data_IF_848636915932
#
_entry.id   IF_848636915932
#
_cell.length_a   1.000
_cell.length_b   1.000
_cell.length_c   1.000
_cell.angle_alpha   90.00
_cell.angle_beta   90.00
_cell.angle_gamma   90.00
#
_symmetry.space_group_name_H-M   'P 1'
#
loop_
_entity.id
_entity.type
_entity.pdbx_description
1 polymer ?
#
# COMPACT_ATOMS: atom_id res chain seq x y z
N UNK A 1 29.73 -19.66 27.78
CA UNK A 1 29.78 -18.91 26.40
C UNK A 1 28.64 -18.21 25.78
N UNK A 2 28.77 -16.86 26.04
CA UNK A 2 27.70 -16.08 25.42
C UNK A 2 28.10 -16.05 23.75
N UNK A 3 27.14 -16.23 23.69
CA UNK A 3 27.21 -16.17 21.83
C UNK A 3 27.47 -17.10 20.94
N UNK A 4 26.87 -17.99 19.76
CA UNK A 4 26.85 -18.41 19.44
C UNK A 4 26.83 -18.06 18.04
N UNK A 5 28.13 -17.55 17.24
CA UNK A 5 29.02 -17.44 16.09
C UNK A 5 29.08 -18.23 15.13
N UNK A 6 28.32 -19.26 14.95
CA UNK A 6 28.56 -20.29 13.95
C UNK A 6 29.17 -20.29 12.77
N UNK A 7 28.97 -19.13 12.45
CA UNK A 7 29.65 -19.00 10.98
C UNK A 7 30.52 -17.77 10.70
N UNK A 8 31.35 -17.51 12.13
CA UNK A 8 32.42 -16.54 12.29
C UNK A 8 33.53 -17.28 13.06
N UNK A 9 34.43 -16.84 12.06
CA UNK A 9 35.75 -17.19 12.71
C UNK A 9 36.20 -16.72 14.17
N UNK A 10 36.12 -16.96 15.18
CA UNK A 10 36.15 -16.66 16.32
C UNK A 10 38.18 -16.98 16.78
N UNK A 11 38.54 -16.63 17.56
CA UNK A 11 39.92 -17.00 18.13
C UNK A 11 39.75 -16.55 19.54
N UNK A 12 40.21 -17.28 20.91
CA UNK A 12 40.09 -16.62 21.95
C UNK A 12 41.39 -16.51 22.34
N UNK A 13 41.73 -15.22 22.57
CA UNK A 13 43.38 -14.49 23.37
C UNK A 13 43.00 -13.93 24.56
N UNK A 14 44.05 -15.23 25.75
CA UNK A 14 43.35 -14.80 26.96
C UNK A 14 42.04 -14.98 27.27
N UNK A 15 41.71 -13.70 28.14
CA UNK A 15 40.05 -13.54 28.07
C UNK A 15 39.12 -12.99 26.84
N UNK A 16 39.62 -11.93 25.93
CA UNK A 16 39.38 -11.71 24.84
C UNK A 16 38.91 -12.18 23.72
N UNK A 17 37.87 -12.33 23.05
CA UNK A 17 37.20 -12.91 21.90
C UNK A 17 37.89 -12.25 20.49
N UNK A 18 38.65 -12.20 19.70
CA UNK A 18 38.69 -12.00 18.86
C UNK A 18 37.70 -12.83 17.50
N UNK A 19 36.75 -11.60 16.80
CA UNK A 19 35.89 -12.05 15.79
C UNK A 19 36.43 -11.66 14.63
N UNK A 20 36.42 -12.30 13.33
CA UNK A 20 36.96 -12.38 12.53
C UNK A 20 35.49 -11.83 11.38
N UNK A 21 35.50 -10.90 10.92
CA UNK A 21 34.39 -10.42 10.11
C UNK A 21 34.16 -11.08 8.84
N UNK A 22 33.02 -11.87 8.23
CA UNK A 22 33.68 -11.89 6.99
C UNK A 22 33.16 -10.87 5.59
N UNK A 23 34.54 -10.81 4.60
CA UNK A 23 34.48 -9.63 3.80
C UNK A 23 33.76 -10.02 2.38
N UNK A 24 32.84 -9.46 2.07
CA UNK A 24 31.88 -9.74 0.63
C UNK A 24 33.52 -10.55 -0.26
N UNK A 25 33.39 -11.11 -1.07
CA UNK A 25 34.11 -11.29 -2.03
C UNK A 25 34.21 -10.84 -3.23
N UNK A 26 32.73 -9.28 -3.69
CA UNK A 26 32.56 -8.27 -4.14
C UNK A 26 33.02 -7.11 -3.77
N UNK A 27 33.71 -7.32 -2.24
CA UNK A 27 34.37 -6.35 -2.07
C UNK A 27 35.77 -5.16 -2.84
N UNK A 28 35.06 -3.96 -3.21
CA UNK A 28 36.26 -3.47 -4.38
C UNK A 28 37.35 -2.28 -3.01
N UNK A 29 36.96 -2.37 -2.23
CA UNK A 29 38.15 -2.16 -1.26
C UNK A 29 39.14 -3.28 -0.64
N UNK A 30 40.67 -2.67 -0.60
CA UNK A 30 41.57 -3.54 -0.15
C UNK A 30 41.67 -3.61 1.19
N UNK A 31 41.07 -4.37 1.66
CA UNK A 31 41.12 -4.69 3.20
C UNK A 31 41.51 -6.12 3.25
N UNK A 32 42.87 -6.15 4.05
CA UNK A 32 43.12 -7.74 4.27
C UNK A 32 42.36 -8.02 5.48
N UNK A 33 41.56 -7.65 6.64
CA UNK A 33 41.18 -8.64 7.73
C UNK A 33 40.03 -7.11 8.81
N UNK A 34 39.35 -7.68 8.72
CA UNK A 34 38.93 -7.00 10.01
C UNK A 34 38.09 -7.71 11.17
N UNK A 35 38.84 -7.36 12.25
CA UNK A 35 38.74 -8.04 13.56
C UNK A 35 38.04 -7.32 14.17
N UNK A 36 36.45 -7.66 15.19
CA UNK A 36 36.24 -6.83 16.55
C UNK A 36 36.76 -8.04 17.46
N UNK A 37 37.77 -6.93 18.62
CA UNK A 37 37.96 -7.90 19.96
C UNK A 37 36.82 -7.53 21.13
N UNK A 38 36.47 -7.89 21.43
CA UNK A 38 35.29 -8.32 22.64
C UNK A 38 35.95 -8.53 23.97
N UNK A 39 35.89 -7.79 24.80
CA UNK A 39 36.60 -7.82 26.32
C UNK A 39 34.98 -8.33 27.36
N UNK A 40 35.89 -8.57 28.34
CA UNK A 40 34.90 -9.68 29.33
C UNK A 40 34.11 -8.30 30.07
N UNK A 41 34.73 -7.14 29.84
CA UNK A 41 33.08 -5.73 30.52
C UNK A 41 32.59 -5.48 29.51
N UNK A 42 32.92 -6.11 28.19
CA UNK A 42 31.44 -6.05 27.28
C UNK A 42 31.77 -4.64 26.42
N UNK A 43 33.32 -4.50 26.29
CA UNK A 43 33.85 -3.34 25.63
C UNK A 43 34.00 -4.32 24.15
N UNK A 44 34.29 -3.42 23.14
CA UNK A 44 34.77 -3.82 22.06
C UNK A 44 35.83 -2.67 20.81
N UNK A 45 36.67 -3.30 20.87
CA UNK A 45 37.92 -2.68 19.62
C UNK A 45 37.38 -3.45 18.25
N UNK A 46 37.72 -2.21 17.62
CA UNK A 46 37.75 -3.12 16.04
C UNK A 46 39.30 -2.61 15.77
N UNK A 47 39.76 -3.85 15.25
CA UNK A 47 41.36 -4.06 14.70
C UNK A 47 41.58 -4.22 13.40
N UNK A 48 42.21 -3.46 12.74
CA UNK A 48 42.40 -3.53 10.93
C UNK A 48 44.07 -2.48 10.99
N UNK A 49 44.79 -2.37 10.33
CA UNK A 49 45.63 -1.97 9.88
C UNK A 49 45.36 -1.37 8.76
N UNK A 50 44.43 -1.37 7.77
CA UNK A 50 43.83 -0.57 6.56
C UNK A 50 42.96 0.36 6.66
N UNK A 51 42.06 0.33 7.86
CA UNK A 51 41.09 1.02 7.98
C UNK A 51 41.17 2.40 8.91
N UNK A 52 41.45 3.45 8.30
CA UNK A 52 41.47 4.78 8.91
C UNK A 52 40.48 4.56 10.29
N UNK A 53 41.37 5.57 11.30
CA UNK A 53 40.51 5.47 13.04
C UNK A 53 39.11 6.41 13.05
N UNK A 54 38.75 6.96 12.29
CA UNK A 54 37.69 7.75 11.71
C UNK A 54 36.48 6.79 11.25
N UNK A 55 36.85 6.15 10.72
CA UNK A 55 36.10 4.88 9.77
C UNK A 55 35.54 3.86 11.37
N UNK A 56 36.57 3.45 12.01
CA UNK A 56 36.88 2.80 13.09
C UNK A 56 36.20 3.24 14.20
N UNK A 57 35.91 4.77 14.26
CA UNK A 57 34.92 5.05 15.51
C UNK A 57 34.08 5.23 14.85
N UNK A 58 33.53 5.68 13.56
CA UNK A 58 31.92 5.65 13.09
C UNK A 58 31.00 3.81 13.57
N UNK A 59 31.96 3.18 13.04
CA UNK A 59 31.28 1.89 12.82
C UNK A 59 31.54 1.20 14.28
N UNK A 60 32.15 1.76 15.17
CA UNK A 60 31.73 1.72 17.07
C UNK A 60 30.68 2.68 17.49
N UNK A 61 30.23 3.57 16.94
CA UNK A 61 29.02 4.37 17.36
C UNK A 61 28.07 3.70 17.12
N UNK A 62 27.83 2.37 16.29
CA UNK A 62 26.60 1.61 16.62
C UNK A 62 26.46 0.33 17.06
N UNK A 63 27.44 0.15 18.12
CA UNK A 63 27.57 -0.82 18.89
C UNK A 63 26.20 -0.47 20.53
N UNK A 64 25.47 -1.23 20.58
CA UNK A 64 24.44 -1.63 21.31
C UNK A 64 24.91 -2.73 22.87
N UNK A 65 25.62 -3.11 22.84
CA UNK A 65 25.60 -3.81 23.92
C UNK A 65 25.24 -5.15 23.53
N UNK A 66 24.79 -5.34 22.10
CA UNK A 66 24.38 -7.33 21.72
C UNK A 66 25.45 -7.05 20.33
N UNK A 67 26.38 -8.05 20.43
CA UNK A 67 27.42 -8.27 19.77
C UNK A 67 27.10 -8.80 18.75
N UNK A 68 26.12 -9.86 18.45
CA UNK A 68 25.85 -10.56 17.14
C UNK A 68 24.93 -9.30 16.05
N UNK A 69 24.15 -8.53 16.88
CA UNK A 69 23.54 -7.49 15.99
C UNK A 69 24.22 -6.95 15.10
N UNK A 70 25.33 -6.31 16.21
CA UNK A 70 26.54 -5.30 15.84
C UNK A 70 26.97 -6.35 14.37
N UNK A 71 27.59 -7.09 14.50
CA UNK A 71 28.33 -8.04 13.46
C UNK A 71 27.44 -7.94 12.02
N UNK A 72 26.27 -8.32 12.49
CA UNK A 72 25.65 -8.64 11.57
C UNK A 72 25.42 -7.12 10.86
N UNK A 73 25.39 -5.96 11.59
CA UNK A 73 24.85 -5.07 11.18
C UNK A 73 26.00 -4.14 10.36
N UNK A 74 27.65 -4.65 11.09
CA UNK A 74 28.61 -4.33 10.48
C UNK A 74 28.64 -4.95 8.70
N UNK A 75 28.32 -6.57 8.47
CA UNK A 75 28.94 -6.69 7.62
C UNK A 75 27.38 -6.75 6.54
N UNK A 76 26.42 -6.03 6.66
CA UNK A 76 25.71 -5.61 5.80
C UNK A 76 25.71 -4.38 5.13
N UNK A 77 26.76 -3.52 6.39
CA UNK A 77 27.13 -2.14 5.96
C UNK A 77 28.46 -2.11 5.36
N UNK A 78 29.23 -2.49 5.33
CA UNK A 78 30.68 -2.96 5.08
C UNK A 78 31.46 -1.70 4.40
N UNK A 79 30.49 -1.92 2.77
CA UNK A 79 30.61 -1.15 1.80
C UNK A 79 30.85 0.47 2.18
N UNK A 80 29.49 0.65 2.68
CA UNK A 80 29.21 2.14 3.37
C UNK A 80 30.12 2.77 3.98
N UNK A 81 30.24 1.96 5.14
CA UNK A 81 31.37 2.60 6.20
C UNK A 81 32.92 2.68 5.43
N UNK A 82 33.21 1.92 4.57
CA UNK A 82 34.58 1.83 3.80
C UNK A 82 34.40 3.30 3.10
N UNK A 83 33.49 3.27 2.26
CA UNK A 83 33.20 4.44 1.23
C UNK A 83 33.22 6.30 2.15
N UNK A 84 33.51 5.95 3.89
CA UNK A 84 33.98 7.24 4.60
C UNK A 84 32.22 7.21 5.12
N UNK A 85 31.49 6.90 4.63
CA UNK A 85 29.71 7.33 4.80
C UNK A 85 29.16 6.36 6.36
N UNK A 86 28.21 7.00 6.82
CA UNK A 86 27.69 6.47 7.91
C UNK A 86 26.35 5.53 7.30
N UNK A 87 25.88 4.15 7.45
CA UNK A 87 24.70 3.77 7.48
C UNK A 87 23.55 5.14 8.43
N UNK A 88 22.65 5.77 7.51
CA UNK A 88 21.58 6.08 8.07
C UNK A 88 20.81 5.00 8.95
N UNK A 89 21.52 5.07 10.44
CA UNK A 89 20.73 4.56 11.37
C UNK A 89 19.76 5.71 11.49
N UNK A 90 18.77 5.77 11.73
CA UNK A 90 17.61 6.65 12.51
C UNK A 90 17.77 6.64 14.02
N UNK A 91 18.89 7.62 14.55
CA UNK A 91 19.18 6.76 15.85
C UNK A 91 18.65 6.91 17.14
N UNK A 92 17.26 7.44 17.11
CA UNK A 92 16.59 7.77 18.04
C UNK A 92 14.86 6.65 17.98
N UNK A 93 15.22 5.47 17.23
CA UNK A 93 14.20 4.61 17.26
C UNK A 93 13.94 4.32 18.10
N UNK A 94 12.80 4.60 19.35
CA UNK A 94 12.62 4.13 20.77
C UNK A 94 11.60 3.04 20.24
N UNK A 95 11.83 2.06 20.62
CA UNK A 95 11.00 0.64 20.62
C UNK A 95 10.78 -0.11 21.81
N UNK A 96 8.61 0.36 21.89
CA UNK A 96 8.82 -0.58 23.21
C UNK A 96 8.76 -1.63 23.42
N UNK A 97 8.44 -2.47 24.45
CA UNK A 97 8.37 -4.32 24.52
C UNK A 97 7.36 -4.48 23.89
N UNK A 98 6.44 -3.95 23.16
CA UNK A 98 5.03 -4.35 22.43
C UNK A 98 5.52 -4.04 20.97
N UNK A 99 6.94 -3.45 20.79
CA UNK A 99 7.56 -3.25 19.71
C UNK A 99 6.53 -2.06 18.65
N UNK A 100 6.04 -0.77 19.08
CA UNK A 100 6.30 0.62 19.16
C UNK A 100 7.27 1.07 19.05
N UNK A 101 7.17 1.94 17.84
CA UNK A 101 8.59 2.86 16.99
C UNK A 101 7.80 3.82 17.48
N UNK A 102 8.68 5.03 18.19
CA UNK A 102 8.80 6.75 17.23
C UNK A 102 9.53 7.17 16.83
N UNK A 103 8.98 7.72 15.41
CA UNK A 103 9.72 7.68 13.92
C UNK A 103 10.24 8.78 14.65
N UNK A 104 11.52 8.93 13.75
CA UNK A 104 12.46 10.05 13.67
C UNK A 104 11.56 11.74 13.12
N UNK A 105 11.74 13.06 14.09
CA UNK A 105 11.28 14.56 13.65
C UNK A 105 10.74 14.73 12.73
N UNK A 106 11.90 14.34 11.83
CA UNK A 106 12.02 14.63 10.14
C UNK A 106 11.30 13.48 9.20
N UNK A 107 10.56 12.80 9.80
CA UNK A 107 10.09 11.68 9.28
C UNK A 107 9.05 12.21 7.99
N UNK A 108 8.95 12.17 6.91
CA UNK A 108 8.26 12.31 5.82
C UNK A 108 7.42 11.24 5.07
N UNK A 109 6.01 11.50 5.79
CA UNK A 109 4.92 10.50 5.67
C UNK A 109 5.21 10.40 3.95
N UNK A 110 4.85 9.11 3.43
CA UNK A 110 4.78 8.94 2.01
C UNK A 110 3.23 9.62 1.20
N UNK A 111 3.70 10.64 0.35
CA UNK A 111 2.85 11.42 -0.11
C UNK A 111 2.82 10.86 -1.90
N UNK A 112 1.66 10.52 -2.40
CA UNK A 112 1.24 10.62 -3.81
C UNK A 112 0.39 11.60 -4.16
N UNK A 113 0.69 12.24 -5.16
CA UNK A 113 -0.19 13.04 -5.60
C UNK A 113 -1.00 12.37 -7.00
N UNK A 114 -0.76 11.40 -7.34
CA UNK A 114 -1.50 10.40 -8.73
C UNK A 114 -2.73 10.09 -8.16
N UNK A 115 -4.00 10.66 -8.52
CA UNK A 115 -5.18 10.24 -7.93
C UNK A 115 -4.98 8.04 -8.10
N UNK A 116 -4.21 7.48 -8.57
CA UNK A 116 -4.34 6.24 -8.45
C UNK A 116 -4.71 5.77 -6.76
N UNK A 117 -6.03 5.59 -6.27
CA UNK A 117 -5.67 4.71 -5.48
C UNK A 117 -6.93 3.78 -5.62
N UNK A 118 -6.62 2.43 -4.98
CA UNK A 118 -6.79 1.21 -5.55
C UNK A 118 -7.52 0.13 -4.34
N UNK A 119 -6.93 0.40 -3.38
CA UNK A 119 -6.95 -0.14 -2.17
C UNK A 119 -7.18 0.86 -0.83
N UNK A 120 -8.75 0.37 -0.76
CA UNK A 120 -9.75 1.49 0.14
C UNK A 120 -9.52 0.94 1.18
N UNK A 121 -9.91 1.23 2.32
CA UNK A 121 -9.76 0.83 4.23
C UNK A 121 -10.58 1.36 4.43
N UNK A 122 -11.31 0.50 5.28
CA UNK A 122 -12.73 0.59 6.35
C UNK A 122 -11.95 0.91 7.56
N UNK A 123 -11.79 1.63 8.33
CA UNK A 123 -11.06 1.81 9.66
C UNK A 123 -12.33 2.69 10.53
N UNK A 124 -11.79 2.30 11.63
CA UNK A 124 -12.22 2.99 13.17
C UNK A 124 -10.95 3.60 13.43
N UNK A 125 -10.26 5.12 13.59
CA UNK A 125 -9.48 5.57 14.30
C UNK A 125 -9.85 7.05 15.44
N UNK A 126 -9.37 7.43 16.78
CA UNK A 126 -9.18 8.41 17.43
C UNK A 126 -7.84 8.87 17.92
N UNK A 127 -7.58 9.77 17.56
CA UNK A 127 -6.45 10.70 17.59
C UNK A 127 -5.65 10.35 16.67
N UNK A 128 -6.00 10.40 15.73
CA UNK A 128 -5.09 10.00 14.90
C UNK A 128 -5.06 10.49 12.91
N UNK A 129 -4.06 11.67 13.17
CA UNK A 129 -4.48 12.60 12.00
C UNK A 129 -4.17 12.13 10.13
N UNK A 130 -2.70 11.67 10.39
CA UNK A 130 -2.27 10.50 9.30
C UNK A 130 -1.90 9.21 9.48
N UNK A 131 -2.56 8.66 8.36
CA UNK A 131 -2.45 6.92 8.31
C UNK A 131 -1.90 6.46 7.16
N UNK A 132 -0.74 5.80 7.33
CA UNK A 132 0.06 5.41 5.93
C UNK A 132 0.64 3.65 6.64
N UNK A 133 0.68 3.36 5.51
CA UNK A 133 2.02 1.65 5.63
C UNK A 133 2.63 1.99 4.50
N UNK A 134 3.88 2.09 5.06
CA UNK A 134 5.20 2.06 3.46
C UNK A 134 5.54 0.88 2.71
N UNK A 135 5.86 -0.30 3.70
CA UNK A 135 5.80 -1.56 3.38
C UNK A 135 4.79 -2.94 3.96
N UNK A 136 3.37 -2.86 2.89
CA UNK A 136 2.82 -3.96 3.97
C UNK A 136 2.95 -4.68 3.07
N UNK A 137 2.51 -5.92 3.93
CA UNK A 137 2.96 -7.34 3.99
C UNK A 137 1.36 -8.27 2.96
N UNK A 138 1.35 -8.74 1.85
CA UNK A 138 0.23 -8.93 1.06
C UNK A 138 0.15 -10.06 0.71
N UNK A 139 -1.08 -11.28 1.34
CA UNK A 139 -1.15 -12.38 0.87
C UNK A 139 -1.54 -12.37 -0.80
N UNK A 140 -0.66 -13.16 -1.82
CA UNK A 140 -1.05 -12.99 -3.35
C UNK A 140 -0.85 -14.56 -3.74
N UNK A 141 -1.92 -14.37 -4.39
CA UNK A 141 -1.98 -15.72 -5.43
C UNK A 141 -1.26 -15.52 -6.77
N UNK A 142 -0.59 -16.43 -7.26
CA UNK A 142 0.52 -16.87 -8.64
C UNK A 142 -0.70 -17.36 -9.45
N UNK A 143 -0.49 -16.54 -10.49
CA UNK A 143 -1.08 -16.74 -11.54
C UNK A 143 -1.20 -17.96 -12.61
N UNK A 144 -0.07 -18.42 -12.42
CA UNK A 144 0.27 -19.77 -12.98
C UNK A 144 -0.26 -21.07 -12.30
N UNK A 145 0.47 -21.42 -11.08
CA UNK A 145 0.17 -22.37 -10.35
C UNK A 145 -0.79 -22.17 -9.17
N UNK A 146 -1.54 -20.86 -8.56
CA UNK A 146 -2.67 -20.80 -7.73
C UNK A 146 -1.91 -21.10 -6.31
N UNK A 147 -1.04 -21.61 -5.90
CA UNK A 147 0.13 -20.98 -4.88
C UNK A 147 0.13 -19.86 -4.03
N UNK A 148 -0.73 -19.39 -2.86
CA UNK A 148 -0.49 -18.49 -2.47
C UNK A 148 0.69 -17.78 -1.51
N UNK A 149 1.62 -16.97 -1.51
CA UNK A 149 2.60 -16.44 -1.06
C UNK A 149 2.36 -14.80 -0.41
N UNK A 150 3.40 -14.63 0.45
CA UNK A 150 3.26 -13.42 1.15
C UNK A 150 3.84 -12.89 0.46
N UNK A 151 3.63 -11.55 0.11
CA UNK A 151 4.67 -10.54 -0.89
C UNK A 151 4.62 -9.13 -0.06
N UNK A 152 5.93 -8.49 -0.22
CA UNK A 152 6.14 -6.82 -0.03
C UNK A 152 6.48 -6.13 -0.94
N UNK A 153 7.22 -6.56 -1.71
CA UNK A 153 7.79 -6.11 -3.09
C UNK A 153 7.98 -7.23 -4.33
N UNK A 154 8.71 -7.93 -3.74
CA UNK A 154 8.76 -9.45 -4.52
C UNK A 154 8.90 -10.46 -4.07
N UNK A 155 8.52 -11.54 -4.32
CA UNK A 155 9.14 -13.16 -3.96
C UNK A 155 9.08 -14.15 -5.19
N UNK A 156 9.76 -15.35 -4.60
CA UNK A 156 10.04 -16.39 -5.75
C UNK A 156 8.94 -17.29 -5.92
N UNK A 157 7.80 -17.46 -6.39
CA UNK A 157 7.27 -18.85 -6.61
C UNK A 157 7.59 -20.10 -6.54
N UNK A 158 6.72 -21.09 -5.81
CA UNK A 158 7.58 -22.50 -5.70
C UNK A 158 7.61 -23.44 -7.50
N UNK A 159 6.46 -22.88 -8.56
CA UNK A 159 6.81 -22.36 -9.76
C UNK A 159 7.85 -22.19 -10.73
N UNK A 160 8.52 -21.43 -9.62
CA UNK A 160 9.70 -20.57 -10.55
C UNK A 160 9.76 -18.76 -11.09
N UNK A 161 8.53 -18.34 -10.78
CA UNK A 161 7.95 -17.50 -11.37
C UNK A 161 8.29 -16.39 -10.28
N UNK A 162 8.70 -14.93 -10.01
CA UNK A 162 8.94 -14.12 -9.58
C UNK A 162 7.39 -13.27 -9.67
N UNK A 163 6.85 -13.20 -8.26
CA UNK A 163 5.80 -12.16 -8.06
C UNK A 163 5.96 -11.17 -7.88
N UNK A 164 5.29 -9.92 -8.44
CA UNK A 164 6.14 -9.07 -7.99
C UNK A 164 4.80 -7.47 -7.58
N UNK A 165 4.90 -6.51 -7.03
CA UNK A 165 4.18 -5.94 -6.11
C UNK A 165 4.64 -4.40 -6.28
N UNK A 166 4.15 -3.78 -7.28
CA UNK A 166 4.34 -2.51 -7.15
C UNK A 166 3.28 -1.68 -6.27
N UNK A 167 3.92 -1.32 -5.10
CA UNK A 167 3.01 -0.57 -4.15
C UNK A 167 3.45 0.92 -3.84
N UNK A 168 2.32 1.77 -3.85
CA UNK A 168 2.60 3.38 -3.79
C UNK A 168 1.91 3.17 -2.34
N UNK A 169 2.16 4.35 -1.37
CA UNK A 169 1.36 4.72 -0.76
C UNK A 169 0.97 5.96 -0.36
N UNK A 170 -0.53 6.30 0.37
CA UNK A 170 -0.87 7.65 0.07
C UNK A 170 -1.44 7.77 1.70
N UNK A 171 -2.03 8.96 2.21
CA UNK A 171 -1.94 10.07 2.81
C UNK A 171 -3.76 9.88 3.04
N UNK A 172 -4.75 9.29 1.86
CA UNK A 172 -5.72 9.68 1.88
C UNK A 172 -6.67 9.26 2.95
N UNK A 173 -7.69 9.60 3.24
CA UNK A 173 -8.78 9.11 4.47
C UNK A 173 -9.37 7.91 4.09
N UNK A 174 -9.46 7.41 3.09
CA UNK A 174 -10.35 6.43 2.45
C UNK A 174 -9.35 5.54 1.84
N UNK A 175 -8.23 5.74 1.39
CA UNK A 175 -7.24 4.71 0.64
C UNK A 175 -6.12 4.41 1.11
N UNK A 176 -5.67 3.04 1.13
CA UNK A 176 -3.52 2.86 1.87
C UNK A 176 -2.57 2.91 1.66
N UNK A 177 -3.29 2.95 -0.06
CA UNK A 177 -2.68 3.56 -1.52
C UNK A 177 -2.86 2.68 -2.82
N UNK A 178 -2.20 2.44 -3.78
CA UNK A 178 -2.57 1.84 -4.77
C UNK A 178 -1.28 0.21 -5.05
N UNK A 179 -1.87 -0.44 -5.48
CA UNK A 179 -0.95 -1.77 -5.91
C UNK A 179 -0.96 -2.19 -7.17
N UNK A 180 -0.14 -2.56 -7.99
CA UNK A 180 -0.03 -3.33 -9.29
C UNK A 180 0.63 -4.96 -8.93
N UNK A 181 -0.26 -5.74 -9.26
CA UNK A 181 0.22 -6.69 -8.70
C UNK A 181 0.48 -7.50 -10.47
N UNK A 182 1.65 -7.95 -10.26
CA UNK A 182 2.74 -8.36 -11.60
C UNK A 182 2.47 -10.13 -11.48
N UNK A 183 2.10 -11.13 -11.94
CA UNK A 183 2.16 -12.24 -12.39
C UNK A 183 1.39 -13.06 -11.15
N UNK A 184 0.11 -12.57 -10.43
CA UNK A 184 0.03 -12.46 -9.34
C UNK A 184 -1.43 -11.66 -9.20
N UNK A 185 -2.66 -12.52 -8.41
CA UNK A 185 -3.85 -12.08 -7.74
C UNK A 185 -3.63 -11.28 -6.16
N UNK A 186 -4.28 -10.52 -6.41
CA UNK A 186 -4.49 -10.37 -4.35
C UNK A 186 -5.36 -10.49 -3.61
N UNK A 187 -4.87 -11.14 -3.42
CA UNK A 187 -6.15 -11.94 -2.00
C UNK A 187 -6.50 -10.81 -0.64
N UNK A 188 -5.40 -10.73 0.06
CA UNK A 188 -5.80 -9.81 1.66
C UNK A 188 -4.56 -9.48 1.93
N UNK A 189 -4.37 -8.29 2.91
CA UNK A 189 -3.77 -8.09 3.96
C UNK A 189 -3.25 -8.66 4.67
N UNK A 190 -2.04 -9.11 4.62
CA UNK A 190 -1.10 -9.66 6.02
C UNK A 190 -1.05 -9.09 7.16
N UNK A 191 -0.53 -8.79 8.00
CA UNK A 191 -0.29 -8.36 9.64
C UNK A 191 1.02 -7.47 9.06
N UNK A 192 0.93 -6.25 9.20
CA UNK A 192 1.64 -4.85 8.64
C UNK A 192 1.84 -3.91 10.26
N UNK A 193 2.91 -3.80 9.47
CA UNK A 193 3.38 -2.42 10.57
C UNK A 193 2.79 -0.95 9.84
N UNK A 194 1.82 0.01 10.73
CA UNK A 194 1.42 1.22 9.95
C UNK A 194 2.04 2.11 10.72
N UNK A 195 2.22 3.35 10.00
CA UNK A 195 2.95 4.85 10.06
C UNK A 195 1.18 5.64 10.65
N UNK A 196 1.65 6.31 11.58
CA UNK A 196 0.70 6.99 11.98
C UNK A 196 0.96 8.25 12.96
N UNK A 197 0.55 9.44 13.06
CA UNK A 197 0.33 10.88 14.08
C UNK A 197 -0.12 10.65 15.12
N UNK A 198 0.14 10.86 16.18
CA UNK A 198 -0.52 12.02 17.51
C UNK A 198 -1.33 12.67 16.72
N UNK A 199 -2.92 13.12 17.05
CA UNK A 199 -3.70 14.44 16.30
C UNK A 199 -3.04 15.50 17.44
N UNK A 200 -2.74 15.43 18.33
CA UNK A 200 -2.67 16.57 19.31
C UNK A 200 -1.30 17.26 18.91
N UNK A 201 -0.21 16.30 18.92
CA UNK A 201 1.34 17.10 19.34
C UNK A 201 1.94 16.46 17.50
N UNK A 202 1.29 15.87 16.77
CA UNK A 202 1.79 15.49 15.76
C UNK A 202 3.20 14.75 15.62
N UNK A 203 3.22 13.89 16.82
CA UNK A 203 4.16 12.67 17.28
C UNK A 203 4.30 11.79 16.71
N UNK A 204 5.20 10.83 15.41
CA UNK A 204 4.73 10.21 14.33
C UNK A 204 5.38 8.86 15.13
N UNK A 205 4.67 7.79 15.02
CA UNK A 205 5.02 6.79 15.40
C UNK A 205 4.65 5.63 14.26
N UNK A 206 5.10 4.14 14.68
CA UNK A 206 5.08 2.99 13.77
C UNK A 206 4.70 2.38 14.50
N UNK A 207 3.67 1.34 14.66
CA UNK A 207 2.69 0.43 15.53
C UNK A 207 3.81 -0.88 15.21
N UNK A 208 3.38 -1.65 15.92
CA UNK A 208 3.42 -3.04 15.74
C UNK A 208 3.41 -4.00 14.63
N UNK A 209 3.08 -5.08 14.48
CA UNK A 209 3.00 -5.88 13.54
C UNK A 209 1.16 -5.86 13.43
N UNK A 210 0.41 -5.50 13.28
CA UNK A 210 -1.25 -6.03 13.50
C UNK A 210 -1.58 -6.07 11.74
N UNK A 211 -2.82 -7.49 12.22
CA UNK A 211 -3.66 -7.77 11.52
C UNK A 211 -5.00 -6.78 11.12
N UNK A 212 -5.69 -7.69 10.49
CA UNK A 212 -7.36 -7.16 10.57
C UNK A 212 -8.15 -7.22 11.03
N UNK A 213 -8.85 -5.97 11.79
CA UNK A 213 -9.60 -6.50 13.04
C UNK A 213 -8.76 -6.88 13.72
N UNK A 214 -7.78 -6.20 14.60
CA UNK A 214 -6.82 -6.09 15.87
C UNK A 214 -6.78 -4.60 16.10
N UNK A 215 -7.46 -4.38 17.52
CA UNK A 215 -7.48 -3.23 17.71
C UNK A 215 -5.91 -2.65 18.18
N UNK A 216 -5.49 -1.17 17.83
CA UNK A 216 -4.22 -1.19 18.17
C UNK A 216 -5.08 0.34 19.57
N UNK A 217 -3.49 0.18 20.26
CA UNK A 217 -4.17 0.97 21.64
C UNK A 217 -2.33 1.30 21.78
N UNK A 218 -2.29 3.15 22.25
CA UNK A 218 -1.29 3.45 22.92
C UNK A 218 -1.71 4.76 23.52
N UNK A 219 -0.55 4.91 24.72
CA UNK A 219 -0.49 6.39 25.21
C UNK A 219 0.82 7.19 24.20
N UNK A 220 0.31 8.49 23.20
CA UNK A 220 1.25 9.22 23.15
C UNK A 220 2.57 9.66 24.11
N UNK A 221 3.34 9.27 23.37
CA UNK A 221 4.95 9.25 24.21
C UNK A 221 5.54 10.74 25.11
N UNK A 222 4.40 11.93 23.88
CA UNK A 222 4.71 13.36 24.17
C UNK A 222 3.70 13.85 24.94
N UNK A 223 2.95 13.77 24.60
CA UNK A 223 1.13 14.25 25.49
C UNK A 223 0.31 13.43 26.14
N UNK A 224 0.82 12.20 26.51
CA UNK A 224 -0.11 11.63 26.92
C UNK A 224 -1.79 11.16 26.57
N UNK A 225 -1.60 11.33 25.07
CA UNK A 225 -3.24 10.96 24.61
C UNK A 225 -3.15 10.25 24.34
N UNK A 226 -4.25 9.55 24.74
CA UNK A 226 -4.23 8.02 24.03
C UNK A 226 -5.19 8.03 22.61
N UNK A 227 -4.25 7.15 22.15
CA UNK A 227 -4.23 7.30 20.85
C UNK A 227 -4.67 5.40 20.23
N UNK A 228 -5.71 5.52 19.46
CA UNK A 228 -6.02 3.91 19.07
C UNK A 228 -6.70 4.18 17.51
N UNK A 229 -6.82 3.05 16.83
CA UNK A 229 -7.03 2.43 15.35
C UNK A 229 -7.61 1.09 15.57
N UNK A 230 -8.45 0.61 14.60
CA UNK A 230 -8.66 -0.60 14.20
C UNK A 230 -9.37 -0.59 12.56
N UNK A 231 -8.37 -1.76 11.76
CA UNK A 231 -8.88 -1.79 10.57
C UNK A 231 -9.53 -2.71 10.21
N UNK A 232 -10.69 -2.45 9.72
CA UNK A 232 -11.81 -3.20 9.64
C UNK A 232 -11.92 -4.51 8.42
N UNK A 233 -11.40 -4.01 7.62
CA UNK A 233 -11.67 -4.50 5.80
C UNK A 233 -10.59 -3.47 5.01
N UNK A 234 -9.92 -4.12 4.04
CA UNK A 234 -9.16 -3.83 2.84
C UNK A 234 -9.70 -4.26 1.52
N UNK A 235 -10.43 -3.69 0.53
CA UNK A 235 -10.86 -3.77 -0.77
C UNK A 235 -10.01 -3.17 -1.58
N UNK A 236 -9.79 -4.17 -2.52
CA UNK A 236 -8.95 -3.94 -3.66
C UNK A 236 -9.89 -3.60 -4.71
N UNK A 237 -9.93 -2.31 -5.41
CA UNK A 237 -10.68 -1.83 -6.54
C UNK A 237 -9.68 -2.16 -7.70
N UNK A 238 -10.40 -3.39 -8.53
CA UNK A 238 -9.62 -3.91 -9.71
C UNK A 238 -10.13 -2.86 -10.92
N UNK A 239 -9.62 -2.02 -11.83
CA UNK A 239 -10.40 -1.57 -12.75
C UNK A 239 -10.44 -2.55 -13.88
N UNK A 240 -11.18 -2.59 -14.88
CA UNK A 240 -11.68 -3.52 -15.73
C UNK A 240 -11.23 -2.90 -16.81
N UNK A 241 -10.69 -3.65 -17.45
CA UNK A 241 -9.86 -2.95 -19.17
C UNK A 241 -10.82 -3.41 -19.90
N UNK A 242 -11.65 -2.27 -20.75
CA UNK A 242 -12.50 -2.40 -21.25
C UNK A 242 -12.05 -1.42 -22.70
N UNK A 243 -12.04 -2.22 -24.02
CA UNK A 243 -11.57 -0.86 -24.82
C UNK A 243 -12.75 -1.09 -26.55
N UNK A 244 -12.99 0.17 -26.31
CA UNK A 244 -14.12 0.66 -27.34
C UNK A 244 -13.48 1.11 -28.49
N UNK A 245 -13.98 0.48 -29.54
CA UNK A 245 -13.37 1.68 -30.81
C UNK A 245 -14.27 2.31 -31.39
N UNK A 246 -14.07 3.44 -31.34
CA UNK A 246 -14.84 4.72 -32.11
C UNK A 246 -15.46 4.41 -33.10
N UNK A 247 -16.53 5.23 -33.32
CA UNK A 247 -17.51 4.39 -34.43
C UNK A 247 -18.53 3.31 -34.30
N UNK A 248 -18.43 2.33 -33.35
CA UNK A 248 -18.87 0.75 -33.41
C UNK A 248 -20.08 1.19 -32.63
N UNK A 249 -20.65 0.31 -32.34
CA UNK A 249 -22.08 0.21 -31.49
C UNK A 249 -21.45 -0.35 -30.05
N UNK A 250 -22.15 -0.43 -29.11
CA UNK A 250 -21.70 -1.07 -28.05
C UNK A 250 -23.02 -2.43 -27.83
N UNK A 251 -22.74 -3.44 -26.76
CA UNK A 251 -23.33 -4.27 -26.73
C UNK A 251 -24.67 -3.82 -26.55
N UNK A 252 -25.62 -4.17 -27.18
CA UNK A 252 -27.39 -4.10 -27.04
C UNK A 252 -28.00 -2.28 -27.12
N UNK A 253 -26.70 -1.58 -27.89
CA UNK A 253 -26.73 -0.18 -28.31
C UNK A 253 -26.36 0.16 -26.51
N UNK A 254 -25.89 0.12 -25.87
CA UNK A 254 -25.43 0.72 -24.45
C UNK A 254 -26.63 0.53 -23.61
N UNK A 255 -28.01 -0.25 -23.88
CA UNK A 255 -28.69 -0.81 -22.89
C UNK A 255 -28.58 -1.81 -21.92
N UNK A 256 -29.40 -1.78 -20.77
CA UNK A 256 -29.33 -2.82 -20.03
C UNK A 256 -30.60 -3.19 -19.56
N UNK A 257 -30.55 -4.21 -18.69
CA UNK A 257 -32.13 -5.18 -18.11
C UNK A 257 -32.59 -3.82 -17.03
N UNK A 258 -31.66 -3.34 -16.46
CA UNK A 258 -32.32 -1.77 -15.67
C UNK A 258 -32.44 -0.80 -16.27
N UNK A 259 -31.89 -0.36 -17.15
CA UNK A 259 -32.17 0.65 -17.89
C UNK A 259 -32.50 0.66 -19.45
N UNK A 260 -33.24 -0.16 -20.03
CA UNK A 260 -33.88 -0.04 -21.44
C UNK A 260 -33.99 0.82 -22.41
N UNK A 261 -34.12 2.08 -21.62
CA UNK A 261 -34.01 3.10 -22.63
C UNK A 261 -33.08 4.30 -22.51
N UNK A 262 -31.80 3.46 -21.38
CA UNK A 262 -30.78 4.42 -21.38
C UNK A 262 -29.60 3.94 -22.92
N UNK A 263 -29.05 4.69 -23.66
CA UNK A 263 -28.32 4.08 -24.68
C UNK A 263 -27.16 4.71 -24.36
N UNK A 264 -26.80 4.34 -23.14
CA UNK A 264 -25.10 4.77 -22.84
C UNK A 264 -24.62 3.77 -21.75
N UNK A 265 -23.23 3.79 -21.60
CA UNK A 265 -22.77 3.51 -20.53
C UNK A 265 -21.91 4.25 -19.63
N UNK A 266 -21.65 4.48 -18.56
CA UNK A 266 -21.08 5.22 -17.96
C UNK A 266 -19.74 4.62 -17.00
N UNK A 267 -18.38 5.95 -16.93
CA UNK A 267 -17.28 5.39 -16.35
C UNK A 267 -17.13 5.90 -14.99
N UNK A 268 -17.37 4.91 -14.35
CA UNK A 268 -17.44 5.26 -13.27
C UNK A 268 -16.01 5.89 -12.39
N UNK A 269 -15.62 6.91 -11.61
CA UNK A 269 -14.63 7.60 -11.04
C UNK A 269 -14.35 6.81 -9.59
N UNK A 270 -15.15 5.78 -9.32
CA UNK A 270 -14.16 5.23 -8.23
C UNK A 270 -13.74 4.05 -8.50
N UNK A 271 -13.44 3.37 -9.76
CA UNK A 271 -12.52 2.33 -10.64
C UNK A 271 -12.11 2.65 -11.49
N UNK A 272 -12.72 3.62 -12.67
CA UNK A 272 -12.56 4.27 -13.86
C UNK A 272 -13.03 2.70 -14.73
N UNK A 273 -13.87 1.67 -14.44
CA UNK A 273 -14.47 0.95 -15.43
C UNK A 273 -15.46 1.33 -16.06
N UNK A 274 -16.30 0.85 -16.77
CA UNK A 274 -17.23 0.90 -17.15
C UNK A 274 -18.58 -0.05 -17.47
N UNK A 275 -19.94 0.41 -16.69
CA UNK A 275 -21.15 -0.11 -16.72
C UNK A 275 -22.28 0.73 -17.50
N UNK A 276 -23.08 -0.06 -17.87
CA UNK A 276 -24.56 0.36 -18.65
C UNK A 276 -24.91 1.31 -17.73
N UNK A 277 -24.66 1.07 -15.89
CA UNK A 277 -25.88 1.65 -14.70
C UNK A 277 -25.13 1.51 -13.60
N UNK A 278 -25.51 2.22 -12.44
CA UNK A 278 -25.39 1.96 -11.52
C UNK A 278 -25.61 0.79 -10.88
N UNK A 279 -26.77 -0.35 -11.34
CA UNK A 279 -26.89 -1.35 -11.11
C UNK A 279 -26.05 -2.62 -10.74
N UNK A 280 -25.65 -2.27 -12.26
CA UNK A 280 -24.59 -3.46 -13.12
C UNK A 280 -23.29 -2.83 -12.75
N UNK A 281 -23.20 -2.18 -12.17
CA UNK A 281 -21.64 -1.86 -11.41
C UNK A 281 -21.55 -2.28 -10.23
N UNK A 282 -22.35 -2.20 -9.41
CA UNK A 282 -22.70 -2.50 -8.10
C UNK A 282 -23.03 -4.28 -7.92
N UNK A 283 -23.71 -4.54 -8.70
CA UNK A 283 -23.92 -6.39 -8.81
C UNK A 283 -22.00 -6.91 -9.41
N UNK A 284 -21.49 -6.26 -10.14
CA UNK A 284 -20.15 -6.70 -10.61
C UNK A 284 -18.73 -6.30 -9.66
N UNK A 285 -18.86 -5.49 -8.97
CA UNK A 285 -18.35 -4.56 -8.09
C UNK A 285 -18.15 -5.43 -6.71
N UNK A 286 -17.05 -5.65 -5.92
CA UNK A 286 -16.68 -5.14 -4.57
C UNK A 286 -16.63 -4.21 -3.56
N UNK A 287 -17.11 -2.73 -4.34
CA UNK A 287 -17.14 -1.20 -3.96
C UNK A 287 -18.76 -0.83 -4.48
N UNK A 288 -19.04 0.39 -3.55
CA UNK A 288 -20.38 0.89 -4.33
C UNK A 288 -20.22 2.13 -5.77
N UNK A 289 -21.14 2.46 -6.22
CA UNK A 289 -20.29 3.14 -7.46
C UNK A 289 -21.03 4.83 -6.79
N UNK A 290 -19.77 5.17 -7.52
CA UNK A 290 -19.38 6.87 -7.46
C UNK A 290 -20.39 7.41 -8.73
N UNK A 291 -20.80 8.42 -8.46
CA UNK A 291 -21.57 9.39 -9.46
C UNK A 291 -20.50 9.64 -10.80
N UNK A 292 -21.21 8.80 -11.82
CA UNK A 292 -20.19 8.92 -12.92
C UNK A 292 -20.39 10.52 -13.50
N UNK A 293 -19.26 11.19 -14.41
CA UNK A 293 -19.06 12.19 -15.01
C UNK A 293 -18.86 12.23 -16.44
N UNK A 294 -18.45 11.18 -16.67
CA UNK A 294 -18.23 10.54 -17.99
C UNK A 294 -18.82 9.45 -18.46
N UNK A 295 -19.61 9.46 -19.89
CA UNK A 295 -20.27 7.90 -20.42
C UNK A 295 -19.88 7.97 -22.03
N UNK A 296 -20.28 6.94 -22.37
CA UNK A 296 -19.89 6.40 -23.69
C UNK A 296 -21.11 6.10 -24.48
N UNK A 297 -21.19 7.01 -25.62
CA UNK A 297 -22.46 6.53 -26.23
C UNK A 297 -22.55 4.97 -27.22
N UNK A 298 -23.70 4.48 -26.69
CA UNK A 298 -24.11 3.24 -26.85
C UNK A 298 -23.70 3.20 -28.85
N UNK A 299 -24.18 3.90 -29.92
CA UNK A 299 -24.07 3.88 -30.89
C UNK A 299 -22.78 3.89 -31.43
N UNK A 300 -21.86 5.01 -31.33
CA UNK A 300 -20.59 5.25 -31.65
C UNK A 300 -19.57 5.65 -30.48
N UNK A 301 -19.48 4.73 -30.12
CA UNK A 301 -18.66 4.36 -28.39
C UNK A 301 -17.59 5.78 -28.13
N UNK A 302 -18.39 6.23 -28.58
CA UNK A 302 -17.77 7.82 -28.01
C UNK A 302 -17.33 8.70 -26.77
N UNK A 303 -16.57 8.14 -26.02
CA UNK A 303 -16.51 8.64 -24.90
C UNK A 303 -16.56 10.61 -24.36
N UNK A 304 -17.78 10.56 -23.65
CA UNK A 304 -17.75 12.49 -23.18
C UNK A 304 -18.29 12.60 -22.38
N UNK A 305 -18.38 13.62 -21.62
CA UNK A 305 -19.04 14.36 -20.28
C UNK A 305 -20.76 13.84 -20.13
N UNK A 306 -21.19 14.00 -18.94
CA UNK A 306 -22.56 13.56 -18.99
C UNK A 306 -23.38 14.13 -19.45
N UNK A 307 -24.64 13.90 -20.69
CA UNK A 307 -25.44 14.42 -21.52
C UNK A 307 -26.43 14.00 -22.09
N UNK A 308 -27.38 14.74 -22.39
CA UNK A 308 -28.64 14.05 -22.79
C UNK A 308 -28.25 13.26 -24.21
N UNK A 309 -27.52 14.23 -25.17
CA UNK A 309 -27.51 13.99 -26.64
C UNK A 309 -25.95 13.62 -26.59
N UNK A 310 -25.80 12.87 -27.72
CA UNK A 310 -24.39 12.84 -28.30
C UNK A 310 -23.82 13.49 -29.12
N UNK A 311 -22.91 13.84 -29.87
CA UNK A 311 -22.59 14.63 -30.83
C UNK A 311 -22.61 14.31 -31.82
N UNK A 312 -23.01 12.66 -31.80
CA UNK A 312 -23.22 11.79 -33.66
C UNK A 312 -24.63 12.17 -33.66
N UNK A 313 -25.55 12.87 -32.86
CA UNK A 313 -26.82 12.69 -32.83
C UNK A 313 -28.22 12.53 -32.19
N UNK A 314 -27.20 11.31 -31.75
CA UNK A 314 -28.26 9.93 -30.90
C UNK A 314 -29.03 10.49 -29.56
N UNK A 315 -29.80 10.47 -29.53
CA UNK A 315 -30.42 10.49 -27.97
C UNK A 315 -30.69 9.54 -27.08
N UNK A 316 -29.66 9.82 -26.08
CA UNK A 316 -29.24 8.62 -24.83
C UNK A 316 -30.00 8.51 -24.06
N UNK A 317 -31.04 9.24 -23.58
CA UNK A 317 -31.75 9.14 -22.46
C UNK A 317 -33.68 9.22 -23.48
N UNK A 318 -34.13 8.33 -23.69
CA UNK A 318 -35.48 8.45 -23.79
C UNK A 318 -36.23 8.79 -22.46
N UNK A 319 -36.73 9.90 -22.32
CA UNK A 319 -37.58 10.89 -21.38
C UNK A 319 -38.92 9.93 -21.46
N UNK A 320 -39.40 9.41 -20.66
CA UNK A 320 -40.96 9.34 -20.70
C UNK A 320 -41.96 10.40 -20.48
N UNK A 321 -42.46 10.99 -21.20
CA UNK A 321 -43.19 12.28 -21.17
C UNK A 321 -44.39 12.17 -20.35
N UNK A 322 -45.06 11.06 -20.39
CA UNK A 322 -46.00 10.44 -18.97
C UNK A 322 -45.52 10.10 -17.74
N UNK A 323 -44.44 10.21 -17.63
CA UNK A 323 -43.98 9.70 -15.41
C UNK A 323 -43.14 11.47 -14.87
N UNK A 324 -43.86 11.57 -13.87
CA UNK A 324 -42.71 12.49 -13.34
C UNK A 324 -41.54 12.42 -12.55
N UNK A 325 -40.69 12.36 -13.06
CA UNK A 325 -39.39 12.71 -13.05
C UNK A 325 -38.86 11.46 -12.53
N UNK A 326 -39.46 10.49 -12.56
CA UNK A 326 -38.42 8.94 -12.13
C UNK A 326 -38.60 8.57 -11.44
N UNK A 327 -40.26 8.85 -10.28
CA UNK A 327 -40.73 8.67 -9.05
C UNK A 327 -41.63 7.24 -9.24
N UNK A 328 -41.79 7.11 -10.51
CA UNK A 328 -43.35 6.08 -10.46
C UNK A 328 -44.30 6.69 -10.49
N UNK A 329 -44.35 7.77 -10.31
CA UNK A 329 -45.84 8.44 -10.36
C UNK A 329 -46.31 8.90 -11.95
N UNK A 330 -47.08 8.77 -12.73
CA UNK A 330 -47.96 9.15 -13.86
C UNK A 330 -48.28 10.32 -13.41
N UNK A 331 -47.43 12.09 -14.82
CA UNK A 331 -48.02 12.68 -14.70
C UNK A 331 -49.56 12.65 -15.48
N UNK A 332 -50.41 13.18 -14.33
CA UNK A 332 -51.69 13.14 -15.49
C UNK A 332 -51.50 14.03 -16.69
N UNK A 333 -50.89 15.28 -16.49
CA UNK A 333 -50.96 16.40 -17.31
C UNK A 333 -50.41 16.45 -18.99
N UNK A 334 -49.34 15.48 -18.57
CA UNK A 334 -48.47 15.09 -20.41
C UNK A 334 -49.21 13.71 -20.42
N UNK A 335 -50.04 13.10 -19.93
CA UNK A 335 -50.62 11.53 -20.06
C UNK A 335 -51.78 12.25 -21.59
N UNK A 336 -51.51 11.34 -22.24
CA UNK A 336 -52.20 10.84 -23.87
C UNK A 336 -54.31 11.63 -23.35
N UNK A 337 -54.40 12.36 -23.86
CA UNK A 337 -55.48 12.21 -24.14
C UNK A 337 -56.74 11.87 -23.96
N UNK A 338 -56.25 10.44 -24.85
CA UNK A 338 -57.00 9.27 -24.77
C UNK A 338 -56.73 7.70 -24.24
N UNK A 339 -55.82 8.08 -23.21
CA UNK A 339 -55.30 7.59 -21.87
C UNK A 339 -56.38 7.16 -20.84
N UNK A 340 -57.09 5.80 -21.15
CA UNK A 340 -58.45 5.51 -19.99
C UNK A 340 -57.66 6.02 -18.37
N UNK A 341 -56.29 5.82 -18.29
CA UNK A 341 -56.09 5.97 -16.86
C UNK A 341 -55.73 7.38 -16.65
N UNK A 342 -55.78 8.23 -17.54
CA UNK A 342 -55.67 9.75 -17.39
C UNK A 342 -56.96 10.48 -16.31
N UNK A 343 -58.00 10.01 -16.53
CA UNK A 343 -59.20 10.49 -15.95
C UNK A 343 -59.60 9.67 -15.05
N UNK A 344 -59.38 8.76 -14.85
CA UNK A 344 -59.35 7.91 -13.38
C UNK A 344 -57.82 8.64 -12.13
#
# INVERSE_FOLDING_TARGET
MPVSLKNHRVLKKNEDFLIHLNIPEDCIYDISYLIIQYKPDKSIEILSEDIPNQIKKNMLNFYKKDLNDFINFLESNLEIFLSGNTPLCDKNIVIDKDGITKLPENYVFPINKLPLNNLKIEMNKKNVLFFSCKLPNFEMQCNKCKINKNVQTTALCNCGIELKTNYIPTLDSEYLGSIFPDYCTFICLNPSKFQFNCEKCNTNYESNTLGLNSKFVMNCWECDTQISFLIKKLIYIQKKSQVFKKGEELPEKGTCKHYKKSYRWFRFPCCGSVYPCDVCHDLESNHESKLANKMICGLCSKEQSVKKDCDCGMTLKKNTNCWEGGKGNRNKVTMNKKDKKKYK
#
